data_IF_013261748046
#
_entry.id   IF_013261748046
#
_cell.length_a   1.000
_cell.length_b   1.000
_cell.length_c   1.000
_cell.angle_alpha   90.00
_cell.angle_beta   90.00
_cell.angle_gamma   90.00
#
_symmetry.space_group_name_H-M   'P 1'
#
loop_
_entity.id
_entity.type
_entity.pdbx_description
1 polymer ?
#
# COMPACT_ATOMS: atom_id res chain seq x y z
N UNK A 1 -10.44 4.29 -17.46
CA UNK A 1 -10.16 3.57 -16.22
C UNK A 1 -11.34 3.48 -15.40
N UNK A 2 -12.34 2.16 -14.98
CA UNK A 2 -13.01 2.34 -13.81
C UNK A 2 -12.54 3.02 -12.51
N UNK A 3 -13.62 3.31 -12.61
CA UNK A 3 -14.29 4.09 -11.00
C UNK A 3 -13.41 3.83 -9.67
N UNK A 4 -13.75 1.85 -9.11
CA UNK A 4 -13.36 1.57 -8.60
C UNK A 4 -11.46 1.66 -8.07
N UNK A 5 -10.85 1.72 -9.42
CA UNK A 5 -9.93 1.50 -9.44
C UNK A 5 -9.23 2.74 -9.06
N UNK A 6 -9.84 4.19 -9.80
CA UNK A 6 -9.77 5.40 -9.42
C UNK A 6 -9.65 5.71 -7.95
N UNK A 7 -10.31 5.21 -7.23
CA UNK A 7 -11.04 5.62 -6.22
C UNK A 7 -9.39 4.96 -5.38
N UNK A 8 -9.59 3.61 -5.50
CA UNK A 8 -7.94 3.17 -4.39
C UNK A 8 -6.62 4.17 -4.74
N UNK A 9 -6.44 4.57 -6.23
CA UNK A 9 -5.09 5.17 -6.64
C UNK A 9 -5.52 6.72 -5.83
N UNK A 10 -6.37 6.99 -5.96
CA UNK A 10 -6.59 8.60 -4.86
C UNK A 10 -6.26 8.22 -3.34
N UNK A 11 -6.70 7.19 -2.73
CA UNK A 11 -6.74 6.68 -1.69
C UNK A 11 -5.54 6.51 -1.10
N UNK A 12 -4.30 5.66 -2.42
CA UNK A 12 -3.45 5.66 -2.06
C UNK A 12 -2.23 6.92 -1.96
N UNK A 13 -2.83 7.93 -2.91
CA UNK A 13 -2.16 9.64 -3.18
C UNK A 13 -2.16 10.05 -2.17
N UNK A 14 -3.13 9.85 -1.20
CA UNK A 14 -3.56 10.79 0.32
C UNK A 14 -2.64 10.04 1.45
N UNK A 15 -2.46 9.04 1.53
CA UNK A 15 -1.40 8.22 1.85
C UNK A 15 0.34 8.70 1.87
N UNK A 16 0.54 8.39 0.38
CA UNK A 16 1.49 9.47 0.15
C UNK A 16 2.14 10.88 0.40
N UNK A 17 0.92 11.64 0.26
CA UNK A 17 0.76 12.83 0.77
C UNK A 17 1.36 13.31 2.16
N UNK A 18 0.42 12.37 2.91
CA UNK A 18 0.96 12.34 4.87
C UNK A 18 2.20 12.11 4.74
N UNK A 19 2.65 11.24 4.13
CA UNK A 19 3.96 10.77 4.28
C UNK A 19 5.15 11.84 3.89
N UNK A 20 4.84 12.20 2.55
CA UNK A 20 5.32 13.54 2.28
C UNK A 20 5.86 14.61 3.41
N UNK A 21 4.35 14.99 4.08
CA UNK A 21 4.23 15.96 5.00
C UNK A 21 5.21 15.68 6.50
N UNK A 22 4.98 14.72 6.54
CA UNK A 22 5.79 14.01 7.61
C UNK A 22 7.20 14.41 7.65
N UNK A 23 7.45 13.86 6.50
CA UNK A 23 8.88 13.63 5.93
C UNK A 23 9.71 15.39 6.28
N UNK A 24 8.68 16.50 6.20
CA UNK A 24 9.34 17.95 6.39
C UNK A 24 9.88 18.33 7.32
N UNK A 25 9.13 17.75 8.25
CA UNK A 25 9.54 18.27 9.98
C UNK A 25 11.46 17.78 9.99
N UNK A 26 11.29 18.65 10.83
CA UNK A 26 12.56 18.32 11.34
C UNK A 26 13.28 16.70 11.95
N UNK A 27 14.26 16.40 11.84
CA UNK A 27 14.71 14.99 12.05
C UNK A 27 13.73 14.44 13.54
N UNK A 28 14.08 15.40 14.51
CA UNK A 28 13.96 14.60 15.87
C UNK A 28 12.39 15.17 15.98
N UNK A 29 11.23 15.69 14.96
CA UNK A 29 10.11 15.75 14.92
C UNK A 29 9.34 14.78 14.15
N UNK A 30 9.88 14.10 13.47
CA UNK A 30 9.35 12.76 12.57
C UNK A 30 8.71 11.59 13.48
N UNK A 31 7.64 11.39 13.36
CA UNK A 31 6.90 10.19 13.97
C UNK A 31 7.76 9.12 12.52
N UNK A 32 8.37 8.52 13.13
CA UNK A 32 8.99 7.37 11.54
C UNK A 32 7.58 6.06 11.88
N UNK A 33 7.31 5.87 13.06
CA UNK A 33 5.76 4.62 12.81
C UNK A 33 4.81 5.30 12.03
N UNK A 34 4.25 6.57 12.34
CA UNK A 34 3.05 7.03 11.13
C UNK A 34 3.91 7.11 9.38
N UNK A 35 5.35 7.13 8.94
CA UNK A 35 5.65 7.28 7.83
C UNK A 35 5.72 5.65 8.11
N UNK A 36 5.86 4.87 8.24
CA UNK A 36 6.13 3.16 7.91
C UNK A 36 4.73 2.75 7.79
N UNK A 37 3.57 3.46 8.59
CA UNK A 37 2.27 3.26 8.80
C UNK A 37 1.38 3.53 6.74
N UNK A 38 1.72 4.51 6.76
CA UNK A 38 1.18 5.23 5.67
C UNK A 38 1.63 4.63 4.43
N UNK A 39 3.45 4.51 4.28
CA UNK A 39 3.72 3.73 3.56
C UNK A 39 3.00 2.32 2.95
N UNK A 40 3.07 1.45 3.95
CA UNK A 40 2.51 0.14 4.02
C UNK A 40 1.29 0.51 3.67
N UNK A 41 0.19 1.33 3.80
CA UNK A 41 -1.19 1.98 3.87
C UNK A 41 -1.31 2.20 1.79
N UNK A 42 -0.08 3.18 1.74
CA UNK A 42 -0.10 3.23 0.11
C UNK A 42 0.50 1.99 -0.33
N UNK A 43 1.07 1.31 -0.61
CA UNK A 43 1.86 -0.07 -1.26
C UNK A 43 0.46 -1.01 -0.99
N UNK A 44 -0.51 -1.63 -0.13
CA UNK A 44 -1.58 -2.21 0.03
C UNK A 44 -2.25 -1.47 -1.15
N UNK A 45 -2.56 -0.41 -1.10
CA UNK A 45 -3.52 0.29 -1.96
C UNK A 45 -3.41 0.10 -3.26
N UNK A 46 -1.83 0.20 -3.81
CA UNK A 46 -1.67 0.14 -5.25
C UNK A 46 -2.04 -1.07 -5.60
N UNK A 47 -1.51 -2.44 -4.34
CA UNK A 47 -1.69 -3.52 -4.98
C UNK A 47 -3.42 -3.83 -5.46
N UNK A 48 -4.49 -3.35 -4.66
CA UNK A 48 -5.73 -3.38 -4.23
C UNK A 48 -6.58 -2.82 -5.68
N UNK A 49 -5.80 -1.84 -6.40
CA UNK A 49 -6.03 -1.15 -7.32
C UNK A 49 -5.83 -2.18 -8.93
N UNK A 50 -4.78 -2.41 -8.77
CA UNK A 50 -4.07 -3.28 -9.45
C UNK A 50 -5.36 -4.64 -9.64
N UNK A 51 -5.06 -4.98 -8.80
CA UNK A 51 -6.52 -6.19 -8.24
C UNK A 51 -7.58 -6.18 -9.17
N UNK A 52 -7.88 -4.77 -8.90
CA UNK A 52 -9.45 -4.32 -9.35
C UNK A 52 -9.53 -4.54 -10.37
N UNK A 53 -8.60 -3.78 -10.98
CA UNK A 53 -7.88 -3.46 -12.84
C UNK A 53 -8.55 -4.75 -13.29
N UNK A 54 -7.49 -5.99 -12.65
CA UNK A 54 -7.30 -7.37 -13.48
C UNK A 54 -9.02 -8.14 -13.15
N UNK A 55 -9.84 -7.12 -12.57
CA UNK A 55 -11.25 -8.23 -11.99
C UNK A 55 -11.23 -9.56 -10.88
N UNK A 56 -9.97 -9.24 -10.42
CA UNK A 56 -9.92 -10.41 -9.21
C UNK A 56 -9.80 -10.07 -7.42
N UNK A 57 -10.24 -10.64 -6.96
CA UNK A 57 -10.97 -10.13 -5.63
C UNK A 57 -10.35 -10.84 -4.53
N UNK A 58 -10.21 -9.96 -3.55
CA UNK A 58 -9.34 -10.22 -2.97
C UNK A 58 -9.85 -10.12 -1.30
N UNK A 59 -11.14 -9.41 -1.13
CA UNK A 59 -11.78 -9.55 0.20
C UNK A 59 -11.61 -7.82 1.35
N UNK A 60 -11.34 -8.42 2.64
CA UNK A 60 -11.06 -7.78 2.91
C UNK A 60 -10.05 -7.64 3.78
N UNK A 61 -8.44 -7.24 3.10
CA UNK A 61 -7.70 -7.65 3.65
C UNK A 61 -6.16 -6.54 4.12
N UNK A 62 -5.95 -6.41 4.65
CA UNK A 62 -4.37 -5.73 5.01
C UNK A 62 -3.07 -6.44 4.95
N UNK A 63 -2.85 -7.50 4.55
CA UNK A 63 -1.98 -8.63 4.60
C UNK A 63 -1.46 -8.24 2.99
N UNK A 64 -0.09 -7.83 3.28
CA UNK A 64 0.34 -7.39 1.94
C UNK A 64 0.79 -8.11 0.71
N UNK A 65 1.55 -9.69 1.95
CA UNK A 65 2.51 -11.11 1.32
C UNK A 65 1.08 -11.18 0.90
N UNK A 66 -0.36 -11.71 0.85
CA UNK A 66 -1.22 -12.47 0.39
C UNK A 66 -1.78 -10.97 -0.49
N UNK A 67 -1.41 -10.01 -0.65
CA UNK A 67 -2.07 -9.18 -1.70
C UNK A 67 -0.73 -9.34 -2.88
N UNK A 68 0.37 -9.13 -2.57
CA UNK A 68 1.35 -9.75 -3.68
C UNK A 68 1.12 -11.01 -4.40
N UNK A 69 1.14 -12.12 -3.51
CA UNK A 69 1.01 -13.06 -3.68
C UNK A 69 -0.11 -13.31 -5.33
N UNK A 70 -1.10 -12.30 -4.99
CA UNK A 70 -2.02 -12.55 -5.56
C UNK A 70 -1.77 -11.73 -6.95
N UNK A 71 -1.01 -10.41 -6.97
CA UNK A 71 -0.64 -9.80 -8.18
C UNK A 71 0.58 -11.04 -8.67
N UNK A 72 1.19 -11.43 -8.27
CA UNK A 72 1.96 -12.35 -8.64
C UNK A 72 1.41 -13.13 -9.49
N UNK A 73 0.23 -13.84 -9.00
CA UNK A 73 -0.46 -14.76 -9.64
C UNK A 73 -0.75 -14.50 -11.10
N UNK A 74 -0.85 -13.04 -11.54
CA UNK A 74 -1.03 -12.59 -12.84
C UNK A 74 -0.09 -11.91 -13.15
N UNK A 75 1.13 -11.23 -12.38
CA UNK A 75 1.89 -10.63 -13.74
C UNK A 75 3.38 -11.27 -12.66
N UNK A 76 4.09 -11.98 -13.20
CA UNK A 76 5.31 -12.72 -12.59
C UNK A 76 6.24 -11.06 -12.44
N UNK A 77 6.63 -10.15 -13.12
CA UNK A 77 7.13 -9.25 -12.23
C UNK A 77 7.00 -8.71 -10.96
N UNK A 78 5.97 -8.95 -10.59
CA UNK A 78 5.94 -8.70 -9.05
C UNK A 78 6.45 -9.43 -8.02
N UNK A 79 6.76 -10.33 -8.28
CA UNK A 79 7.92 -11.16 -7.45
C UNK A 79 9.17 -10.88 -7.22
N UNK A 80 9.68 -9.68 -7.93
CA UNK A 80 10.63 -9.11 -7.78
C UNK A 80 10.20 -7.78 -6.56
N UNK A 81 9.16 -7.87 -5.97
CA UNK A 81 8.96 -6.63 -5.23
C UNK A 81 8.78 -7.37 -3.52
N UNK A 82 9.10 -6.89 -2.89
CA UNK A 82 9.17 -7.68 -1.66
C UNK A 82 8.78 -6.48 -0.52
N UNK A 83 7.74 -6.87 0.30
CA UNK A 83 7.24 -5.93 1.08
C UNK A 83 7.51 -5.95 2.67
N UNK A 84 8.23 -7.24 2.85
CA UNK A 84 9.16 -7.14 4.15
C UNK A 84 8.22 -7.55 5.32
N UNK A 85 8.49 -6.22 6.24
CA UNK A 85 7.75 -6.21 7.44
C UNK A 85 6.70 -4.97 7.34
N UNK A 86 6.22 -4.67 6.44
CA UNK A 86 5.32 -3.49 6.52
C UNK A 86 3.91 -3.72 6.51
N UNK A 87 3.49 -5.07 6.80
CA UNK A 87 2.45 -5.83 7.46
C UNK A 87 2.44 -5.36 9.16
N UNK A 88 3.63 -5.90 9.49
CA UNK A 88 3.50 -5.40 10.63
C UNK A 88 3.63 -4.23 11.44
N UNK A 89 4.04 -3.11 10.46
CA UNK A 89 3.53 -1.92 11.49
C UNK A 89 2.08 -1.53 11.13
N UNK A 90 1.39 -2.21 10.22
CA UNK A 90 0.10 -1.67 10.17
C UNK A 90 -0.11 -2.27 11.38
N UNK A 91 -0.08 -3.57 11.47
CA UNK A 91 -0.75 -3.92 13.03
C UNK A 91 -0.60 -3.00 14.37
N UNK A 92 0.46 -2.82 14.18
CA UNK A 92 1.38 -1.98 15.74
C UNK A 92 1.08 -0.52 15.91
N UNK A 93 -0.11 0.12 14.95
CA UNK A 93 -0.51 1.41 14.10
C UNK A 93 -1.72 1.39 15.27
#
# INVERSE_FOLDING_TARGET
MKEEVRLWIIKALEDLRIMAHEMRLPSEEVVTSGVCFHAQQFVEKLLKAYLVSRGIAFGRTHNLEYLLARCQQVDKDFAQIEVGNLTDYAVQV
#
